data_IF_308829542974
#
_entry.id   IF_308829542974
#
_cell.length_a   1.000
_cell.length_b   1.000
_cell.length_c   1.000
_cell.angle_alpha   90.00
_cell.angle_beta   90.00
_cell.angle_gamma   90.00
#
_symmetry.space_group_name_H-M   'P 1'
#
loop_
_entity.id
_entity.type
_entity.pdbx_description
1 polymer ?
#
# COMPACT_ATOMS: atom_id res chain seq x y z
N UNK A 1 70.32 -38.58 15.43
CA UNK A 1 69.37 -39.10 14.77
C UNK A 1 68.97 -38.12 13.80
N UNK A 2 69.11 -38.21 12.30
CA UNK A 2 68.44 -37.10 11.61
C UNK A 2 67.50 -37.74 11.22
N UNK A 3 66.05 -36.91 11.59
CA UNK A 3 64.89 -37.19 10.78
C UNK A 3 63.93 -36.47 9.74
N UNK A 4 63.92 -36.56 8.59
CA UNK A 4 64.11 -35.63 7.53
C UNK A 4 62.50 -35.37 7.09
N UNK A 5 62.41 -33.98 7.06
CA UNK A 5 60.76 -33.74 6.81
C UNK A 5 61.08 -34.26 5.05
N UNK A 6 59.58 -34.60 4.59
CA UNK A 6 59.34 -34.55 3.39
C UNK A 6 57.90 -33.64 2.80
N UNK A 7 57.95 -33.01 1.60
CA UNK A 7 56.93 -32.16 1.43
C UNK A 7 56.52 -33.04 0.13
N UNK A 8 54.83 -33.02 0.28
CA UNK A 8 54.55 -33.70 -0.76
C UNK A 8 54.05 -32.25 -2.18
N UNK A 9 53.45 -32.45 -2.84
CA UNK A 9 53.03 -32.01 -3.83
C UNK A 9 51.73 -31.60 -3.92
N UNK A 10 51.43 -30.35 -4.50
CA UNK A 10 50.56 -29.56 -4.20
C UNK A 10 48.99 -30.48 -4.50
N UNK A 11 48.14 -29.90 -3.94
CA UNK A 11 46.19 -29.83 -4.66
C UNK A 11 45.88 -29.02 -5.17
N UNK A 12 45.34 -29.19 -6.55
CA UNK A 12 44.88 -28.27 -7.15
C UNK A 12 44.07 -27.99 -7.08
N UNK A 13 43.63 -26.71 -7.23
CA UNK A 13 42.04 -26.23 -6.94
C UNK A 13 40.97 -26.82 -7.59
N UNK A 14 39.87 -27.39 -7.07
CA UNK A 14 38.56 -27.93 -7.06
C UNK A 14 37.82 -26.50 -7.03
N UNK A 15 37.25 -26.09 -8.15
CA UNK A 15 36.33 -25.36 -8.86
C UNK A 15 35.38 -25.86 -8.19
N UNK A 16 34.64 -25.52 -6.86
CA UNK A 16 32.98 -24.88 -6.20
C UNK A 16 32.27 -24.85 -7.86
N UNK A 17 31.83 -25.67 -8.50
CA UNK A 17 30.68 -24.96 -9.53
C UNK A 17 29.36 -25.16 -8.13
N UNK A 18 28.86 -23.65 -8.29
CA UNK A 18 27.72 -23.49 -7.53
C UNK A 18 27.01 -23.73 -8.69
N UNK A 19 26.30 -25.02 -8.42
CA UNK A 19 24.77 -25.31 -8.87
C UNK A 19 24.28 -24.37 -8.22
N UNK A 20 23.48 -23.00 -9.31
CA UNK A 20 22.30 -22.55 -8.84
C UNK A 20 21.52 -23.08 -8.87
N UNK A 21 21.04 -22.63 -7.60
CA UNK A 21 19.32 -23.30 -7.48
C UNK A 21 18.35 -22.27 -8.16
N UNK A 22 17.84 -23.52 -9.45
CA UNK A 22 16.79 -23.14 -10.12
C UNK A 22 15.78 -21.32 -9.16
N UNK A 23 15.82 -20.66 -9.20
CA UNK A 23 14.94 -19.48 -8.57
C UNK A 23 13.74 -19.65 -9.12
N UNK A 24 12.70 -19.67 -7.59
CA UNK A 24 11.42 -19.94 -8.31
C UNK A 24 10.92 -18.90 -8.95
N UNK A 25 10.06 -19.57 -10.23
CA UNK A 25 9.66 -18.71 -11.11
C UNK A 25 8.13 -18.11 -10.42
N UNK A 26 8.43 -16.47 -10.59
CA UNK A 26 7.05 -16.14 -10.24
C UNK A 26 5.75 -16.69 -10.96
N UNK A 27 4.65 -16.85 -10.12
CA UNK A 27 3.43 -17.53 -10.65
C UNK A 27 1.88 -16.43 -10.42
N UNK A 28 1.80 -16.44 -11.87
CA UNK A 28 0.47 -15.51 -11.69
C UNK A 28 -0.38 -15.64 -10.56
N UNK A 29 -0.98 -15.23 -9.93
CA UNK A 29 -1.89 -14.87 -9.21
C UNK A 29 -2.90 -13.55 -9.02
N UNK A 30 -4.02 -13.66 -8.50
CA UNK A 30 -4.51 -12.77 -8.36
C UNK A 30 -5.16 -12.54 -6.72
N UNK A 31 -5.68 -10.92 -6.26
CA UNK A 31 -5.54 -10.59 -4.89
C UNK A 31 -6.53 -9.48 -4.85
N UNK A 32 -7.77 -8.94 -4.33
CA UNK A 32 -8.40 -7.92 -3.89
C UNK A 32 -8.20 -6.84 -3.44
N UNK A 33 -8.45 -5.76 -3.68
CA UNK A 33 -8.27 -4.32 -3.21
C UNK A 33 -9.66 -3.65 -3.02
N UNK A 34 -9.67 -3.04 -1.90
CA UNK A 34 -11.17 -2.64 -1.52
C UNK A 34 -10.53 -1.07 -0.74
N UNK A 35 -11.15 -0.30 -0.62
CA UNK A 35 -11.37 1.13 -0.03
C UNK A 35 -12.14 1.82 -0.79
N UNK A 36 -12.49 3.16 -0.05
CA UNK A 36 -13.14 4.44 -0.40
C UNK A 36 -14.50 3.89 -0.24
N UNK A 37 -14.80 2.71 0.59
CA UNK A 37 -16.04 2.39 0.66
C UNK A 37 -16.30 1.28 1.91
N UNK A 38 -17.50 1.52 2.47
CA UNK A 38 -18.80 1.53 2.18
C UNK A 38 -18.60 3.49 2.39
N UNK A 39 -19.28 4.05 1.39
CA UNK A 39 -20.01 5.76 2.15
C UNK A 39 -21.62 5.60 2.33
N UNK A 40 -21.93 4.91 1.98
CA UNK A 40 -23.59 4.40 2.07
C UNK A 40 -24.00 3.30 3.19
N UNK A 41 -25.21 3.49 3.54
CA UNK A 41 -25.71 2.40 4.22
C UNK A 41 -25.77 0.66 3.06
N UNK A 42 -26.65 1.74 1.76
CA UNK A 42 -26.37 0.14 0.65
C UNK A 42 -25.71 0.00 0.06
N UNK A 43 -24.04 0.62 0.20
CA UNK A 43 -22.83 0.09 0.04
C UNK A 43 -22.72 -1.00 0.98
N UNK A 44 -22.46 -0.20 2.59
CA UNK A 44 -22.49 -1.13 3.49
C UNK A 44 -23.14 -2.52 3.39
N UNK A 45 -24.46 -2.79 3.19
CA UNK A 45 -25.07 -4.13 2.66
C UNK A 45 -24.20 -4.75 1.82
N UNK A 46 -23.90 -4.17 0.69
CA UNK A 46 -23.41 -5.15 -0.56
C UNK A 46 -22.22 -5.58 -0.11
N UNK A 47 -21.29 -4.65 0.27
CA UNK A 47 -19.86 -5.06 1.15
C UNK A 47 -20.06 -6.24 2.05
N UNK A 48 -21.64 -6.55 2.70
CA UNK A 48 -21.85 -7.37 3.78
C UNK A 48 -22.17 -8.87 3.43
N UNK A 49 -22.55 -8.43 2.19
CA UNK A 49 -23.51 -9.62 1.17
C UNK A 49 -22.50 -9.82 0.29
N UNK A 50 -23.20 -9.11 -1.16
CA UNK A 50 -23.09 -10.15 -2.48
C UNK A 50 -21.49 -10.09 -2.92
N UNK A 51 -21.37 -8.54 -2.26
CA UNK A 51 -19.54 -8.77 -2.58
C UNK A 51 -18.57 -9.40 -1.86
N UNK A 52 -19.09 -9.92 -0.63
CA UNK A 52 -18.01 -10.29 0.28
C UNK A 52 -18.48 -12.08 -0.43
N UNK A 53 -19.30 -11.93 -0.45
CA UNK A 53 -19.82 -13.85 -1.30
C UNK A 53 -18.77 -13.86 -2.80
N UNK A 54 -19.21 -12.75 -3.52
CA UNK A 54 -17.70 -12.43 -4.95
C UNK A 54 -16.97 -12.83 -4.24
N UNK A 55 -15.78 -11.86 -3.37
CA UNK A 55 -14.89 -12.67 -2.83
C UNK A 55 -14.14 -13.57 -2.19
N UNK A 56 -15.38 -14.26 -1.28
CA UNK A 56 -15.22 -15.37 -0.70
C UNK A 56 -14.75 -16.66 -2.63
N UNK A 57 -16.04 -16.65 -3.29
CA UNK A 57 -15.77 -17.08 -4.51
C UNK A 57 -14.83 -17.12 -5.35
N UNK A 58 -13.88 -15.62 -5.57
CA UNK A 58 -12.73 -15.43 -6.22
C UNK A 58 -11.50 -16.75 -5.60
N UNK A 59 -11.94 -16.93 -4.66
CA UNK A 59 -10.45 -17.70 -3.91
C UNK A 59 -9.45 -16.96 -3.85
N UNK A 60 -8.98 -15.78 -3.63
CA UNK A 60 -7.64 -15.29 -3.21
C UNK A 60 -7.07 -15.32 -2.12
N UNK A 61 -5.70 -15.23 -2.54
CA UNK A 61 -5.02 -15.30 -1.10
C UNK A 61 -4.55 -14.68 -0.01
N UNK A 62 -5.34 -13.33 -0.36
CA UNK A 62 -5.55 -12.18 0.66
C UNK A 62 -6.22 -11.14 0.25
N UNK A 63 -6.72 -10.27 0.83
CA UNK A 63 -7.57 -8.73 0.49
C UNK A 63 -6.46 -7.72 0.99
N UNK A 64 -6.20 -6.68 0.38
CA UNK A 64 -5.88 -5.43 0.53
C UNK A 64 -7.27 -4.42 1.05
N UNK A 65 -7.00 -3.81 2.43
CA UNK A 65 -7.70 -2.64 2.55
C UNK A 65 -6.97 -1.66 2.62
N UNK A 66 -7.51 -0.73 1.51
CA UNK A 66 -5.92 0.60 1.19
C UNK A 66 -6.65 1.71 2.07
N UNK A 67 -7.97 1.80 2.73
CA UNK A 67 -8.15 3.13 3.48
C UNK A 67 -9.65 3.42 3.60
N UNK A 68 -10.35 4.50 4.02
CA UNK A 68 -11.29 5.12 3.90
C UNK A 68 -12.50 4.02 3.87
N UNK A 69 -13.11 3.42 5.00
CA UNK A 69 -14.03 2.74 5.38
C UNK A 69 -15.09 3.37 5.58
N UNK A 70 -15.57 4.88 5.90
CA UNK A 70 -16.64 5.26 5.60
C UNK A 70 -16.21 7.18 5.02
N UNK A 71 -17.45 7.22 4.59
CA UNK A 71 -17.21 8.55 4.10
C UNK A 71 -16.76 9.85 4.76
N UNK A 72 -16.34 11.48 4.73
CA UNK A 72 -16.03 11.78 5.40
C UNK A 72 -16.71 13.11 5.94
N UNK A 73 -17.83 12.65 5.77
CA UNK A 73 -18.84 13.41 6.75
C UNK A 73 -19.36 12.52 7.63
N UNK A 74 -19.17 11.58 7.66
CA UNK A 74 -19.31 10.68 8.69
C UNK A 74 -18.30 10.40 9.89
N UNK A 75 -18.64 10.92 11.48
CA UNK A 75 -18.30 11.08 12.72
C UNK A 75 -17.69 9.62 12.89
N UNK A 76 -16.08 9.57 13.68
CA UNK A 76 -15.73 8.47 13.80
C UNK A 76 -15.89 8.35 15.52
N UNK A 77 -17.03 7.73 15.65
CA UNK A 77 -17.51 7.04 16.85
C UNK A 77 -17.28 5.64 16.89
N UNK A 78 -16.47 5.20 18.58
CA UNK A 78 -16.05 3.96 18.46
C UNK A 78 -16.87 3.04 17.97
N UNK A 79 -18.08 2.96 18.32
CA UNK A 79 -19.08 2.07 17.59
C UNK A 79 -19.09 1.67 16.07
N UNK A 80 -18.91 2.94 15.53
CA UNK A 80 -18.59 2.96 13.83
C UNK A 80 -17.32 2.26 13.31
N UNK A 81 -16.68 2.76 14.32
CA UNK A 81 -14.89 2.31 13.70
C UNK A 81 -14.83 0.57 14.07
N UNK A 82 -15.75 0.64 15.33
CA UNK A 82 -15.43 -1.47 15.39
C UNK A 82 -16.57 -2.17 14.93
N UNK A 83 -16.85 -1.07 14.40
CA UNK A 83 -18.38 -1.82 13.22
C UNK A 83 -17.60 -2.01 12.14
N UNK A 84 -16.86 -1.20 11.29
CA UNK A 84 -16.14 -1.50 9.87
C UNK A 84 -15.10 -1.85 10.29
N UNK A 85 -14.15 -2.09 11.01
CA UNK A 85 -13.23 -3.07 12.02
C UNK A 85 -13.86 -4.32 11.46
N UNK A 86 -15.09 -4.57 12.48
CA UNK A 86 -15.65 -6.52 12.38
C UNK A 86 -15.85 -6.59 10.55
N UNK A 87 -16.40 -5.55 9.97
CA UNK A 87 -16.88 -5.36 8.51
C UNK A 87 -15.73 -6.17 7.70
N UNK A 88 -14.39 -4.84 7.42
CA UNK A 88 -13.25 -5.30 7.11
C UNK A 88 -12.74 -7.01 6.92
N UNK A 89 -11.89 -7.24 8.72
CA UNK A 89 -11.43 -8.45 8.48
C UNK A 89 -12.23 -9.59 8.47
N UNK A 90 -14.31 -9.18 8.28
CA UNK A 90 -15.45 -9.92 8.10
C UNK A 90 -15.04 -10.72 6.46
N UNK A 91 -14.39 -10.00 5.58
CA UNK A 91 -14.27 -10.19 4.15
C UNK A 91 -13.46 -11.35 3.71
N UNK A 92 -12.45 -11.28 4.20
CA UNK A 92 -11.19 -12.39 4.14
C UNK A 92 -10.88 -12.71 5.47
N UNK A 93 -10.14 -14.24 5.05
CA UNK A 93 -9.37 -14.71 6.09
C UNK A 93 -7.96 -14.31 6.04
N UNK A 94 -7.36 -13.09 5.27
CA UNK A 94 -6.04 -12.41 5.49
C UNK A 94 -6.38 -11.65 4.99
N UNK A 95 -6.66 -10.38 5.55
CA UNK A 95 -6.17 -8.92 5.49
C UNK A 95 -5.36 -8.33 5.65
N UNK A 96 -4.70 -7.19 4.62
CA UNK A 96 -3.85 -6.02 4.93
C UNK A 96 -4.75 -5.09 5.17
N UNK A 97 -4.17 -4.15 5.88
CA UNK A 97 -5.21 -3.07 6.41
C UNK A 97 -3.78 -1.78 6.65
N UNK A 98 -4.24 -0.66 5.69
CA UNK A 98 -3.69 0.97 5.91
C UNK A 98 -4.58 1.69 5.73
N UNK A 99 -4.72 2.88 6.95
CA UNK A 99 -6.15 3.70 6.58
C UNK A 99 -6.01 4.86 5.88
N UNK A 100 -7.01 5.53 5.90
CA UNK A 100 -7.11 6.87 5.20
C UNK A 100 -7.12 7.93 5.90
N UNK A 101 -7.81 8.85 4.99
CA UNK A 101 -8.05 10.12 6.07
C UNK A 101 -9.63 10.46 6.63
N UNK A 102 -10.20 10.05 5.76
CA UNK A 102 -11.67 9.54 6.40
C UNK A 102 -11.43 8.66 8.26
N UNK A 103 -11.07 7.65 7.92
CA UNK A 103 -10.64 6.89 9.03
C UNK A 103 -10.36 7.89 10.01
N UNK A 104 -9.40 8.78 10.12
CA UNK A 104 -8.85 9.44 11.23
C UNK A 104 -8.32 10.65 11.07
N UNK A 105 -7.76 11.33 10.16
CA UNK A 105 -7.78 13.00 9.95
C UNK A 105 -9.03 13.50 10.30
N UNK A 106 -9.47 13.16 9.06
CA UNK A 106 -11.04 13.92 8.88
C UNK A 106 -12.21 13.90 10.22
N UNK A 107 -12.03 13.24 11.00
CA UNK A 107 -12.53 12.77 12.63
C UNK A 107 -13.06 14.04 12.76
N UNK A 108 -11.99 15.08 12.49
CA UNK A 108 -11.75 16.52 13.51
C UNK A 108 -13.06 17.91 12.61
N UNK A 109 -13.58 17.53 11.99
CA UNK A 109 -14.40 18.30 10.90
C UNK A 109 -15.60 18.67 11.41
N UNK A 110 -15.69 20.12 11.05
CA UNK A 110 -16.44 21.23 11.82
C UNK A 110 -17.93 20.72 11.08
N UNK A 111 -18.38 20.23 10.34
CA UNK A 111 -19.83 20.14 9.49
C UNK A 111 -20.24 18.54 10.41
N UNK A 112 -19.44 17.86 11.24
CA UNK A 112 -19.35 16.54 11.90
C UNK A 112 -20.43 16.78 12.95
N UNK A 113 -21.41 15.34 13.36
CA UNK A 113 -22.20 15.77 14.28
C UNK A 113 -20.88 15.72 16.05
N UNK A 114 -20.43 14.33 15.61
CA UNK A 114 -19.05 14.67 16.85
C UNK A 114 -17.95 15.04 16.44
N UNK A 115 -17.58 15.85 16.05
CA UNK A 115 -16.16 15.78 15.52
C UNK A 115 -15.08 15.89 17.16
N UNK A 116 -13.68 14.62 16.71
CA UNK A 116 -12.80 14.34 17.75
C UNK A 116 -11.45 14.40 17.07
N UNK A 117 -10.71 14.54 18.39
CA UNK A 117 -9.07 14.60 18.25
C UNK A 117 -8.82 13.48 16.86
N UNK A 118 -7.92 14.11 15.72
CA UNK A 118 -7.57 13.24 14.88
C UNK A 118 -6.45 11.80 15.97
N UNK A 119 -5.93 12.37 16.06
CA UNK A 119 -4.70 11.68 17.31
C UNK A 119 -5.22 10.74 18.14
N UNK A 120 -6.39 10.98 19.12
CA UNK A 120 -6.97 9.83 19.96
C UNK A 120 -7.75 8.91 18.61
N UNK A 121 -8.18 9.26 17.72
CA UNK A 121 -8.80 8.39 16.79
C UNK A 121 -7.38 7.67 16.41
N UNK A 122 -6.48 8.18 15.56
CA UNK A 122 -5.51 7.24 15.39
C UNK A 122 -5.23 6.24 16.36
N UNK A 123 -5.07 6.49 17.58
CA UNK A 123 -4.26 6.27 19.01
C UNK A 123 -5.52 4.60 19.01
N UNK A 124 -6.95 4.74 18.99
CA UNK A 124 -8.07 3.85 18.37
C UNK A 124 -7.61 2.79 17.54
N UNK A 125 -7.84 3.31 16.65
CA UNK A 125 -7.67 2.40 15.36
C UNK A 125 -6.38 1.48 15.52
N UNK A 126 -5.40 2.22 16.07
CA UNK A 126 -4.32 1.16 16.44
C UNK A 126 -4.68 -0.25 17.17
N UNK A 127 -5.48 0.63 18.10
CA UNK A 127 -5.46 -0.76 19.07
C UNK A 127 -6.70 -1.55 18.78
N UNK A 128 -7.57 -1.75 18.01
CA UNK A 128 -8.53 -2.45 17.41
C UNK A 128 -8.27 -2.75 16.39
N UNK A 129 -7.71 -2.28 15.35
CA UNK A 129 -7.04 -2.73 14.02
C UNK A 129 -6.05 -3.53 13.91
N UNK A 130 -4.76 -3.28 14.87
CA UNK A 130 -3.96 -3.64 14.81
C UNK A 130 -2.93 -4.41 16.23
N UNK A 131 -3.97 -4.90 17.16
CA UNK A 131 -3.84 -5.82 18.31
C UNK A 131 -3.63 -7.13 17.68
N UNK A 132 -2.90 -7.50 18.69
CA UNK A 132 -1.78 -9.14 18.16
C UNK A 132 -3.10 -9.80 18.30
N UNK A 133 -4.21 -9.72 18.84
CA UNK A 133 -5.74 -10.70 18.49
C UNK A 133 -6.49 -10.41 17.34
N UNK A 134 -6.05 -9.44 16.63
CA UNK A 134 -7.05 -8.86 15.11
C UNK A 134 -6.06 -9.84 13.63
N UNK A 135 -5.75 -10.77 14.29
CA UNK A 135 -5.34 -12.14 13.18
C UNK A 135 -3.79 -11.51 11.73
N UNK A 136 -3.86 -10.31 12.30
CA UNK A 136 -2.44 -9.61 11.38
C UNK A 136 -1.56 -11.08 11.29
N UNK A 137 -1.48 -11.67 10.33
CA UNK A 137 -0.68 -13.39 10.16
C UNK A 137 0.90 -13.30 10.36
N UNK A 138 0.99 -14.29 10.90
CA UNK A 138 2.39 -14.88 11.01
C UNK A 138 3.66 -14.46 9.41
N UNK A 139 2.76 -14.23 8.81
CA UNK A 139 2.99 -14.42 7.06
C UNK A 139 3.65 -13.34 6.49
N UNK A 140 3.85 -11.92 7.53
CA UNK A 140 4.38 -10.91 7.34
C UNK A 140 4.93 -10.38 8.04
N UNK A 141 5.42 -8.66 8.06
CA UNK A 141 5.96 -8.18 8.90
C UNK A 141 5.36 -6.58 9.18
N UNK A 142 5.17 -6.39 10.73
CA UNK A 142 4.47 -5.40 11.00
C UNK A 142 6.14 -4.27 11.52
N UNK A 143 5.91 -3.16 10.97
CA UNK A 143 6.49 -1.95 11.61
C UNK A 143 6.02 -1.23 13.01
N UNK A 144 7.15 -1.91 13.76
CA UNK A 144 6.37 -2.06 15.30
C UNK A 144 5.55 -0.58 16.06
N UNK A 145 6.80 0.53 15.46
CA UNK A 145 6.09 1.56 16.04
C UNK A 145 4.96 2.64 14.81
N UNK A 146 4.90 1.87 13.64
CA UNK A 146 3.85 2.81 13.19
C UNK A 146 3.11 1.11 12.29
N UNK A 147 2.08 0.57 13.27
CA UNK A 147 1.73 -0.47 12.81
C UNK A 147 0.79 -1.20 10.96
N UNK A 148 0.23 0.72 10.78
CA UNK A 148 -0.10 0.26 9.64
C UNK A 148 0.74 0.55 8.18
N UNK A 149 2.35 0.42 9.01
CA UNK A 149 2.88 -0.33 7.52
C UNK A 149 2.84 -1.46 7.98
N UNK A 150 2.59 -2.66 6.96
CA UNK A 150 3.41 -3.82 6.51
C UNK A 150 3.68 -4.24 5.56
N UNK A 151 4.65 -5.33 5.37
CA UNK A 151 5.19 -5.81 3.95
C UNK A 151 5.12 -7.62 4.19
N UNK A 152 4.26 -8.29 3.40
CA UNK A 152 4.62 -9.67 3.10
C UNK A 152 5.02 -10.43 1.57
N UNK A 153 5.45 -11.41 1.58
CA UNK A 153 5.50 -12.10 0.43
C UNK A 153 4.59 -12.79 -0.23
N UNK A 154 3.95 -12.94 -1.73
CA UNK A 154 3.26 -13.79 -1.68
C UNK A 154 3.78 -14.24 -3.25
N UNK A 155 4.21 -15.59 -3.89
CA UNK A 155 4.74 -15.67 -4.91
C UNK A 155 6.28 -14.78 -6.04
N UNK A 156 6.50 -14.78 -5.07
CA UNK A 156 8.02 -14.09 -5.11
C UNK A 156 7.53 -12.76 -5.27
N UNK A 157 6.51 -11.89 -4.49
CA UNK A 157 6.51 -10.75 -5.22
C UNK A 157 6.29 -9.86 -3.51
N UNK A 158 7.01 -8.44 -3.57
CA UNK A 158 6.49 -8.25 -2.09
C UNK A 158 5.63 -7.41 -2.34
N UNK A 159 4.73 -7.26 -1.00
CA UNK A 159 3.94 -5.88 -1.03
C UNK A 159 4.29 -5.25 0.28
N UNK A 160 4.19 -4.13 0.21
CA UNK A 160 4.07 -3.04 1.36
C UNK A 160 2.90 -2.04 1.38
N UNK A 161 2.56 -2.16 2.68
CA UNK A 161 1.73 -0.56 2.86
C UNK A 161 2.47 0.54 3.38
N UNK A 162 1.78 1.50 3.26
CA UNK A 162 2.27 2.62 3.48
C UNK A 162 1.82 3.35 4.15
N UNK A 163 1.35 3.64 5.44
CA UNK A 163 0.63 4.88 6.04
C UNK A 163 0.79 6.06 5.70
N UNK A 164 0.03 6.31 4.21
CA UNK A 164 0.12 8.38 3.65
C UNK A 164 -1.17 8.54 3.46
N UNK A 165 -2.47 9.04 3.67
CA UNK A 165 -3.41 9.61 3.45
C UNK A 165 -3.92 10.69 2.69
N UNK A 166 -4.75 11.25 2.57
CA UNK A 166 -5.19 12.12 1.66
C UNK A 166 -5.42 13.30 2.75
N UNK A 167 -5.68 14.60 2.07
CA UNK A 167 -5.95 15.85 2.99
C UNK A 167 -4.51 16.56 3.39
N UNK A 168 -3.95 16.37 2.58
CA UNK A 168 -2.01 16.61 2.71
C UNK A 168 -1.33 15.77 3.55
N UNK A 169 -1.73 14.85 3.86
CA UNK A 169 -1.35 13.63 4.99
C UNK A 169 -1.61 14.12 6.24
N UNK A 170 -2.83 14.63 6.58
CA UNK A 170 -3.12 15.18 7.75
C UNK A 170 -2.77 16.74 8.32
N UNK A 171 -2.03 17.02 7.51
CA UNK A 171 -1.22 18.44 7.56
C UNK A 171 -1.95 19.93 7.43
N UNK A 172 -3.24 19.51 7.05
CA UNK A 172 -4.06 21.04 6.68
C UNK A 172 -5.24 21.20 7.62
N UNK A 173 -5.83 20.48 8.01
CA UNK A 173 -7.65 20.46 8.93
C UNK A 173 -7.06 20.21 10.25
N UNK A 174 -6.09 20.65 10.79
CA UNK A 174 -5.92 20.43 12.34
C UNK A 174 -6.80 21.30 13.50
N UNK A 175 -7.91 20.68 13.83
CA UNK A 175 -9.00 21.63 14.20
C UNK A 175 -9.63 20.79 16.21
N UNK A 176 -8.82 19.71 16.22
CA UNK A 176 -9.41 19.22 17.77
C UNK A 176 -8.24 18.96 18.72
N UNK A 177 -6.84 18.67 17.57
CA UNK A 177 -5.72 18.49 18.23
C UNK A 177 -4.87 19.93 18.65
N UNK A 178 -3.77 20.08 19.40
CA UNK A 178 -2.87 20.71 19.33
C UNK A 178 -1.84 20.83 17.78
N UNK A 179 -1.73 22.02 17.06
CA UNK A 179 -1.19 21.86 15.65
C UNK A 179 0.24 21.71 16.32
N UNK A 180 1.03 21.76 16.86
CA UNK A 180 2.63 21.55 16.79
C UNK A 180 2.42 19.96 17.04
N UNK A 181 1.49 19.26 17.91
CA UNK A 181 1.78 17.98 18.24
C UNK A 181 1.55 17.17 17.00
N UNK A 182 0.46 17.49 16.54
CA UNK A 182 -0.35 17.06 15.17
C UNK A 182 0.99 17.21 13.77
N UNK A 183 1.56 18.03 13.80
CA UNK A 183 2.55 18.36 13.12
C UNK A 183 3.88 17.51 13.29
N UNK A 184 4.23 17.31 14.48
CA UNK A 184 5.49 16.65 15.00
C UNK A 184 4.96 15.11 14.48
N UNK A 185 3.87 14.43 15.51
CA UNK A 185 3.23 13.14 14.75
C UNK A 185 3.51 13.16 12.74
N UNK A 186 2.86 13.63 12.18
CA UNK A 186 3.00 13.33 10.82
C UNK A 186 4.84 13.40 10.25
N UNK A 187 5.53 14.46 10.80
CA UNK A 187 6.90 14.46 10.31
C UNK A 187 7.31 13.37 10.87
N UNK A 188 7.09 12.60 11.54
CA UNK A 188 7.78 11.51 12.35
C UNK A 188 7.02 10.37 11.77
N UNK A 189 5.39 10.35 11.59
CA UNK A 189 4.41 9.37 9.93
C UNK A 189 5.76 9.14 9.31
N UNK A 190 6.16 10.59 8.71
CA UNK A 190 6.83 10.45 7.27
C UNK A 190 8.41 9.87 7.11
N UNK A 191 9.07 10.16 8.22
CA UNK A 191 10.33 9.54 8.16
C UNK A 191 10.56 7.82 8.75
N UNK A 192 9.09 7.61 9.16
CA UNK A 192 9.20 6.15 9.42
C UNK A 192 9.14 5.44 7.89
N UNK A 193 7.53 5.91 7.25
CA UNK A 193 7.28 5.69 5.94
C UNK A 193 8.31 6.14 5.27
N UNK A 194 9.39 6.44 5.35
CA UNK A 194 10.11 6.66 3.97
C UNK A 194 11.54 5.85 4.43
N UNK A 195 11.88 5.61 5.48
CA UNK A 195 12.74 4.48 5.91
C UNK A 195 11.69 3.08 5.81
N UNK A 196 10.69 3.03 5.79
CA UNK A 196 10.14 1.80 5.61
C UNK A 196 9.98 1.14 3.95
N UNK A 197 9.65 2.13 3.28
CA UNK A 197 9.81 2.13 1.91
C UNK A 197 11.38 1.54 1.36
N UNK A 198 12.34 2.25 1.96
CA UNK A 198 13.67 2.15 1.33
C UNK A 198 13.94 0.96 1.66
N UNK A 199 13.89 0.77 3.17
CA UNK A 199 14.25 -1.11 3.17
C UNK A 199 13.41 -2.13 2.72
N UNK A 200 12.18 -1.72 2.31
CA UNK A 200 11.05 -2.83 1.66
C UNK A 200 12.32 -3.02 0.35
N UNK A 201 11.92 -1.85 -0.31
CA UNK A 201 13.36 -1.92 -1.20
C UNK A 201 14.44 -2.72 -1.52
N UNK A 202 15.21 -2.37 -0.90
CA UNK A 202 16.37 -3.48 -0.49
C UNK A 202 15.93 -4.76 -0.07
N UNK A 203 15.09 -5.31 1.15
CA UNK A 203 14.84 -6.18 1.03
C UNK A 203 14.32 -6.97 -0.46
N UNK A 204 13.66 -6.54 -0.94
CA UNK A 204 13.03 -7.15 -2.49
C UNK A 204 13.95 -6.95 -3.00
N UNK A 205 15.35 -6.41 -3.35
CA UNK A 205 16.37 -6.21 -4.20
C UNK A 205 17.42 -7.59 -3.75
N UNK A 206 17.57 -7.37 -2.76
CA UNK A 206 18.25 -8.45 -1.64
C UNK A 206 17.64 -9.79 -2.04
N UNK A 207 16.49 -10.37 -2.06
CA UNK A 207 15.83 -11.69 -2.11
C UNK A 207 15.09 -11.52 -3.47
N UNK A 208 15.64 -10.94 -4.31
CA UNK A 208 15.36 -11.03 -5.81
C UNK A 208 14.01 -10.78 -5.95
N UNK A 209 12.94 -10.37 -5.76
CA UNK A 209 11.27 -10.08 -5.84
C UNK A 209 11.65 -9.70 -7.48
N UNK A 210 10.36 -10.71 -7.54
CA UNK A 210 10.07 -10.61 -8.89
C UNK A 210 9.05 -8.90 -9.39
N UNK A 211 8.47 -8.26 -8.27
CA UNK A 211 8.02 -7.30 -8.35
C UNK A 211 7.69 -7.12 -7.17
N UNK A 212 7.06 -5.72 -6.82
CA UNK A 212 6.77 -5.08 -5.53
C UNK A 212 5.55 -4.37 -5.85
N UNK A 213 5.04 -4.36 -4.54
CA UNK A 213 3.53 -3.62 -4.88
C UNK A 213 3.11 -2.72 -3.57
N UNK A 214 2.87 -1.33 -3.17
CA UNK A 214 3.19 -0.39 -2.55
C UNK A 214 1.61 0.24 -2.47
N UNK A 215 0.93 -0.24 -1.28
CA UNK A 215 -0.39 0.56 -1.20
C UNK A 215 -0.25 1.27 -0.54
N UNK A 216 -1.29 2.29 -0.43
CA UNK A 216 -1.31 3.43 -0.24
C UNK A 216 -2.83 3.95 -0.22
N UNK A 217 -3.84 4.86 0.58
CA UNK A 217 -4.79 5.71 0.46
C UNK A 217 -4.92 6.67 -0.61
N UNK A 218 -3.59 7.59 -0.17
CA UNK A 218 -3.84 8.73 -0.79
C UNK A 218 -2.99 8.90 -2.31
N UNK A 219 -4.05 10.07 -2.97
CA UNK A 219 -3.18 10.25 -4.44
C UNK A 219 -2.12 11.00 -4.70
N UNK A 220 -0.88 10.41 -4.55
CA UNK A 220 0.15 11.27 -4.52
C UNK A 220 0.75 12.13 -5.56
N UNK A 221 -0.27 11.95 -6.63
CA UNK A 221 0.26 11.97 -8.35
C UNK A 221 0.66 13.50 -9.16
N UNK A 222 -0.41 14.29 -7.83
CA UNK A 222 -1.06 15.53 -8.36
C UNK A 222 -0.06 16.58 -7.38
N UNK A 223 0.80 17.58 -7.78
CA UNK A 223 1.62 18.31 -7.01
C UNK A 223 0.37 19.34 -6.35
N UNK A 224 0.41 19.82 -5.04
CA UNK A 224 0.16 20.75 -4.39
C UNK A 224 0.66 22.14 -4.99
N UNK A 225 1.13 23.17 -4.28
CA UNK A 225 1.44 24.64 -4.58
C UNK A 225 2.81 24.50 -3.92
N UNK A 226 3.86 24.87 -4.88
CA UNK A 226 5.01 24.93 -4.66
C UNK A 226 5.95 25.08 -3.45
N UNK A 227 5.42 25.12 -2.55
CA UNK A 227 5.34 25.87 -1.08
C UNK A 227 6.02 24.63 -0.49
N UNK A 228 7.81 24.23 -0.15
CA UNK A 228 8.80 23.64 0.95
C UNK A 228 7.97 23.67 2.38
N UNK A 229 7.65 22.74 2.67
CA UNK A 229 6.73 22.26 3.94
C UNK A 229 7.48 22.28 5.04
N UNK A 230 8.86 23.17 4.91
CA UNK A 230 9.97 23.17 6.01
C UNK A 230 9.33 24.34 6.44
N UNK A 231 8.64 25.37 6.17
CA UNK A 231 8.40 26.84 5.84
C UNK A 231 6.95 26.74 5.66
N UNK A 232 6.27 25.90 5.12
CA UNK A 232 4.82 26.74 5.06
C UNK A 232 4.13 25.28 5.23
N UNK A 233 4.65 24.53 6.15
CA UNK A 233 3.58 23.02 6.38
C UNK A 233 2.22 22.84 5.79
N UNK A 234 1.65 23.91 6.32
CA UNK A 234 -0.19 23.29 5.84
C UNK A 234 -0.36 23.61 4.18
N UNK A 235 0.13 24.10 3.66
CA UNK A 235 0.03 24.69 1.95
C UNK A 235 0.98 24.08 0.92
N UNK A 236 1.96 22.66 1.67
CA UNK A 236 2.95 22.41 0.70
C UNK A 236 2.83 21.27 -0.07
N UNK A 237 3.45 21.03 -1.18
CA UNK A 237 3.66 19.58 -1.54
C UNK A 237 3.97 18.08 -0.42
N UNK A 238 3.10 17.89 0.36
CA UNK A 238 3.52 16.56 1.52
C UNK A 238 3.72 15.62 0.69
N UNK A 239 3.35 15.48 -0.22
CA UNK A 239 3.45 14.10 -0.86
C UNK A 239 4.88 14.00 -2.08
N UNK A 240 5.72 15.28 -2.52
CA UNK A 240 6.57 15.40 -2.99
C UNK A 240 7.56 14.45 -2.44
N UNK A 241 8.54 14.28 -1.87
CA UNK A 241 9.23 13.31 -1.04
C UNK A 241 8.83 11.69 -1.32
N UNK A 242 7.93 11.35 -1.44
CA UNK A 242 6.59 9.98 -1.48
C UNK A 242 7.10 9.43 -3.08
N UNK A 243 6.76 10.73 -3.55
CA UNK A 243 6.90 10.62 -5.32
C UNK A 243 8.25 10.25 -5.87
N UNK A 244 8.54 10.89 -5.57
CA UNK A 244 10.27 11.06 -5.86
C UNK A 244 11.13 10.18 -5.03
N UNK A 245 10.94 9.78 -3.91
CA UNK A 245 11.62 8.21 -3.74
C UNK A 245 10.90 6.75 -4.50
N UNK A 246 9.56 6.67 -4.79
CA UNK A 246 9.25 6.13 -5.23
C UNK A 246 9.64 5.64 -6.79
N UNK A 247 9.99 6.86 -7.11
CA UNK A 247 10.26 6.67 -8.89
C UNK A 247 11.44 6.73 -8.65
N UNK A 248 12.44 6.98 -7.83
CA UNK A 248 14.25 6.61 -7.60
C UNK A 248 13.91 5.13 -7.34
N UNK A 249 13.65 4.18 -6.30
CA UNK A 249 13.36 2.92 -6.18
C UNK A 249 13.24 2.36 -6.88
N UNK A 250 11.75 2.73 -7.97
CA UNK A 250 11.23 1.68 -9.31
C UNK A 250 12.27 1.90 -10.33
N UNK A 251 13.38 2.67 -10.56
CA UNK A 251 14.41 2.99 -11.59
C UNK A 251 15.37 2.23 -11.11
N UNK A 252 15.82 2.14 -10.31
CA UNK A 252 17.14 1.22 -9.19
C UNK A 252 16.58 -0.50 -9.06
N UNK A 253 14.91 -1.00 -9.15
CA UNK A 253 14.24 -2.28 -8.99
C UNK A 253 15.09 -2.70 -9.98
N UNK A 254 15.89 -3.39 -10.71
CA UNK A 254 16.46 -4.46 -11.40
C UNK A 254 16.56 -5.84 -11.34
N UNK A 255 16.86 -6.17 -12.07
CA UNK A 255 17.33 -8.06 -12.50
C UNK A 255 18.90 -7.91 -12.47
N UNK A 256 19.96 -8.32 -12.03
CA UNK A 256 21.35 -9.01 -12.16
C UNK A 256 21.93 -8.09 -13.52
N UNK A 257 20.85 -8.43 -14.71
CA UNK A 257 20.62 -8.64 -15.93
C UNK A 257 20.26 -6.59 -16.56
N UNK A 258 19.87 -6.40 -15.45
CA UNK A 258 20.04 -4.80 -15.74
C UNK A 258 18.54 -4.49 -16.23
N UNK A 259 17.64 -5.53 -16.60
CA UNK A 259 16.21 -5.00 -16.91
C UNK A 259 15.55 -5.03 -15.70
N UNK A 260 14.67 -3.83 -15.57
CA UNK A 260 13.54 -3.64 -14.68
C UNK A 260 12.77 -4.39 -14.64
N UNK A 261 12.43 -4.41 -13.35
CA UNK A 261 11.67 -5.22 -12.67
C UNK A 261 10.11 -4.44 -12.33
N UNK A 262 9.09 -4.93 -12.56
CA UNK A 262 7.48 -4.28 -12.49
C UNK A 262 7.33 -3.54 -11.04
N UNK A 263 7.23 -2.46 -10.87
CA UNK A 263 6.17 -2.05 -9.64
C UNK A 263 5.09 -1.59 -9.69
N UNK A 264 3.88 -1.49 -8.85
CA UNK A 264 3.23 -1.17 -8.31
C UNK A 264 2.90 -0.18 -7.48
N UNK A 265 2.15 1.23 -7.93
CA UNK A 265 1.50 2.35 -6.57
C UNK A 265 -0.45 1.77 -6.76
N UNK A 266 -0.37 1.08 -5.85
CA UNK A 266 -2.05 0.62 -5.87
C UNK A 266 -2.76 1.80 -4.37
N UNK A 267 -3.81 3.09 -5.03
CA UNK A 267 -4.04 3.64 -4.35
C UNK A 267 -5.74 3.80 -4.56
N UNK A 268 -6.14 4.38 -3.60
CA UNK A 268 -7.35 5.39 -4.22
C UNK A 268 -7.63 6.59 -3.82
N UNK A 269 -8.28 7.48 -2.69
CA UNK A 269 -8.80 8.88 -2.29
C UNK A 269 -9.42 9.52 -3.69
N UNK A 270 -9.52 9.46 -5.13
CA UNK A 270 -9.76 10.24 -5.81
C UNK A 270 -10.34 9.51 -6.73
N UNK A 271 -11.43 10.33 -7.66
CA UNK A 271 -11.71 10.04 -9.23
C UNK A 271 -10.32 10.23 -10.28
N UNK A 272 -10.38 9.23 -11.04
CA UNK A 272 -11.13 8.33 -11.68
C UNK A 272 -10.70 7.12 -11.55
N UNK A 273 -11.34 5.74 -11.70
CA UNK A 273 -11.04 3.89 -11.95
C UNK A 273 -9.81 4.02 -13.14
N UNK A 274 -8.62 3.82 -12.67
CA UNK A 274 -7.85 4.56 -13.80
C UNK A 274 -6.37 3.61 -13.51
N UNK A 275 -5.60 3.43 -14.65
CA UNK A 275 -4.39 2.83 -15.07
C UNK A 275 -3.63 4.42 -15.36
N UNK A 276 -2.89 4.36 -15.02
CA UNK A 276 -1.05 5.40 -15.24
C UNK A 276 0.26 4.83 -15.61
N UNK A 277 0.52 4.47 -16.48
CA UNK A 277 1.69 4.06 -16.80
C UNK A 277 3.04 5.19 -17.18
N UNK A 278 2.80 6.30 -17.10
CA UNK A 278 3.15 7.53 -16.60
C UNK A 278 3.80 8.26 -15.84
N UNK A 279 3.45 7.83 -14.38
CA UNK A 279 3.82 8.00 -13.71
C UNK A 279 5.07 7.91 -12.87
N UNK A 280 5.86 7.00 -13.56
CA UNK A 280 6.90 6.97 -13.28
C UNK A 280 8.44 8.03 -14.77
N UNK A 281 7.07 9.03 -14.96
CA UNK A 281 8.08 9.26 -16.39
C UNK A 281 8.82 8.21 -17.01
N UNK A 282 9.99 8.97 -17.77
CA UNK A 282 11.23 8.27 -18.79
C UNK A 282 12.38 7.73 -17.34
N UNK A 283 11.95 7.75 -16.09
CA UNK A 283 13.34 7.43 -15.29
C UNK A 283 12.52 6.49 -14.82
N UNK A 284 11.45 5.64 -14.28
CA UNK A 284 11.52 4.59 -13.36
C UNK A 284 9.39 4.24 -14.49
N UNK A 285 10.29 3.86 -16.05
CA UNK A 285 8.83 3.27 -16.96
C UNK A 285 8.59 2.12 -16.42
N UNK A 286 8.97 1.08 -15.43
CA UNK A 286 8.27 0.22 -15.01
C UNK A 286 7.76 0.27 -13.07
N UNK A 287 7.21 1.83 -13.20
CA UNK A 287 6.01 2.13 -12.34
C UNK A 287 4.82 2.22 -12.60
N UNK A 288 3.74 1.84 -12.50
CA UNK A 288 2.77 1.35 -12.51
C UNK A 288 2.06 1.76 -11.63
N UNK A 289 0.91 2.66 -12.25
CA UNK A 289 -0.27 3.25 -10.89
C UNK A 289 -1.48 2.95 -11.27
N UNK A 290 -2.27 2.66 -10.36
CA UNK A 290 -3.48 1.67 -10.45
C UNK A 290 -4.20 2.60 -9.35
N UNK A 291 -5.01 3.80 -9.76
CA UNK A 291 -6.21 4.49 -9.04
C UNK A 291 -7.00 3.72 -9.08
N UNK A 292 -8.20 3.11 -7.59
CA UNK A 292 -8.47 1.78 -7.39
C UNK A 292 -10.27 1.90 -7.79
N UNK A 293 -11.02 0.96 -7.52
CA UNK A 293 -12.33 1.21 -7.43
C UNK A 293 -13.06 1.52 -5.91
N UNK A 294 -13.61 2.67 -5.96
CA UNK A 294 -14.25 3.29 -5.16
C UNK A 294 -14.50 4.59 -4.80
N UNK A 295 -14.82 5.06 -3.72
CA UNK A 295 -14.81 6.69 -4.35
C UNK A 295 -16.31 7.06 -4.55
N UNK A 296 -17.39 6.72 -3.96
CA UNK A 296 -18.57 7.03 -4.93
C UNK A 296 -18.76 6.40 -6.02
N UNK A 297 -17.67 5.59 -6.91
CA UNK A 297 -18.48 4.68 -8.12
C UNK A 297 -19.17 3.88 -8.01
N UNK A 298 -20.41 4.34 -8.66
CA UNK A 298 -21.58 2.87 -9.09
C UNK A 298 -21.26 2.21 -10.49
N UNK A 299 -21.61 1.26 -10.12
CA UNK A 299 -22.27 0.23 -8.91
C UNK A 299 -21.71 -0.17 -7.90
N UNK A 300 -21.57 -0.80 -6.69
CA UNK A 300 -20.47 -0.60 -5.80
C UNK A 300 -19.77 -1.94 -5.82
N UNK A 301 -18.41 -2.00 -5.70
CA UNK A 301 -17.87 -2.92 -6.20
C UNK A 301 -16.53 -3.07 -5.66
N UNK A 302 -15.40 -4.20 -5.84
CA UNK A 302 -13.65 -3.75 -5.17
C UNK A 302 -13.23 -4.25 -6.62
N UNK A 303 -11.94 -4.36 -6.43
CA UNK A 303 -10.81 -4.42 -7.25
C UNK A 303 -10.26 -5.78 -7.52
N UNK A 304 -10.46 -6.54 -8.29
CA UNK A 304 -9.44 -7.80 -8.69
C UNK A 304 -8.83 -7.34 -9.82
N UNK A 305 -7.52 -7.66 -8.81
CA UNK A 305 -5.90 -7.07 -9.49
C UNK A 305 -5.38 -8.62 -9.84
N UNK A 306 -4.78 -9.24 -11.02
CA UNK A 306 -3.72 -9.90 -11.38
C UNK A 306 -2.43 -9.62 -11.65
N UNK A 307 -1.48 -9.95 -10.83
CA UNK A 307 -0.24 -10.36 -10.95
C UNK A 307 0.57 -11.06 -11.53
N UNK A 308 1.73 -10.34 -12.71
CA UNK A 308 2.27 -11.48 -13.82
C UNK A 308 3.67 -11.30 -13.89
N UNK A 309 4.38 -10.93 -13.25
CA UNK A 309 5.71 -10.13 -13.34
C UNK A 309 6.99 -10.64 -14.45
N UNK A 310 6.50 -12.02 -15.00
CA UNK A 310 7.06 -12.70 -16.20
C UNK A 310 6.71 -11.87 -17.39
N UNK A 311 5.28 -11.06 -17.45
CA UNK A 311 4.71 -10.53 -18.46
C UNK A 311 5.39 -9.10 -18.35
N UNK A 312 6.59 -8.78 -19.09
CA UNK A 312 6.86 -7.32 -19.18
C UNK A 312 6.24 -6.27 -19.72
N UNK A 313 5.19 -6.47 -20.69
CA UNK A 313 4.27 -5.44 -21.31
C UNK A 313 3.17 -5.28 -20.14
N UNK A 314 2.34 -6.22 -19.77
CA UNK A 314 1.26 -6.49 -18.94
C UNK A 314 1.88 -7.11 -17.55
N UNK A 315 2.32 -6.58 -16.88
CA UNK A 315 3.11 -7.37 -15.63
C UNK A 315 1.28 -7.23 -14.56
N UNK A 316 0.93 -6.39 -14.65
CA UNK A 316 -0.72 -5.95 -13.57
C UNK A 316 -1.32 -6.06 -15.02
N UNK A 317 -2.96 -6.60 -14.38
CA UNK A 317 -3.79 -6.45 -14.84
C UNK A 317 -5.75 -6.28 -13.89
N UNK A 318 -6.09 -5.26 -14.23
CA UNK A 318 -7.22 -4.78 -12.82
C UNK A 318 -8.49 -4.78 -13.57
N UNK A 319 -9.63 -5.10 -12.87
CA UNK A 319 -10.95 -4.85 -13.19
C UNK A 319 -12.00 -5.00 -11.77
N UNK A 320 -12.88 -4.46 -11.90
CA UNK A 320 -14.04 -4.86 -10.66
C UNK A 320 -14.41 -6.52 -10.72
N UNK A 321 -14.73 -6.64 -9.45
CA UNK A 321 -14.82 -7.92 -9.24
C UNK A 321 -16.32 -8.49 -9.42
N UNK A 322 -17.54 -7.66 -9.84
CA UNK A 322 -18.43 -8.26 -9.47
C UNK A 322 -18.67 -8.15 -10.78
N UNK A 323 -18.37 -6.69 -11.11
CA UNK A 323 -18.89 -6.23 -12.87
C UNK A 323 -18.08 -6.12 -14.09
N UNK A 324 -17.18 -6.18 -14.12
CA UNK A 324 -15.76 -6.62 -14.55
C UNK A 324 -15.54 -5.84 -15.21
N UNK A 325 -15.74 -4.27 -14.63
CA UNK A 325 -15.16 -3.36 -15.64
C UNK A 325 -13.75 -3.10 -15.12
N UNK A 326 -13.07 -2.24 -16.90
CA UNK A 326 -11.41 -2.17 -16.84
C UNK A 326 -11.47 -0.78 -16.36
N UNK A 327 -10.26 -0.71 -15.42
CA UNK A 327 -9.92 1.05 -15.46
C UNK A 327 -9.84 1.74 -16.95
N UNK A 328 -9.97 2.71 -16.88
CA UNK A 328 -9.61 3.77 -17.72
C UNK A 328 -8.03 4.08 -18.32
N UNK A 329 -7.86 3.91 -19.50
CA UNK A 329 -6.18 3.74 -19.57
C UNK A 329 -5.72 4.96 -19.62
N UNK A 330 -6.17 6.17 -18.95
CA UNK A 330 -5.55 7.38 -17.99
C UNK A 330 -6.44 8.30 -16.96
N UNK A 331 -5.62 8.76 -15.95
CA UNK A 331 -6.06 9.12 -14.93
C UNK A 331 -6.53 10.55 -15.30
N UNK A 332 -6.65 10.76 -16.24
CA UNK A 332 -7.48 12.02 -16.94
C UNK A 332 -8.70 12.45 -15.94
N UNK A 333 -9.00 12.99 -14.97
CA UNK A 333 -10.67 13.54 -14.67
C UNK A 333 -11.32 13.72 -15.55
N UNK A 334 -12.18 13.31 -16.00
CA UNK A 334 -13.38 13.47 -17.15
C UNK A 334 -14.10 14.61 -16.25
N UNK A 335 -14.25 16.07 -16.63
CA UNK A 335 -15.25 17.07 -16.25
C UNK A 335 -16.31 16.85 -16.42
#
# INVERSE_FOLDING_TARGET
MIAGCACGPGMVGGAFQHQGLAQPTATPFQFVAVGDMPYSPQESALLSGEIKEAITAAQVPFLVHYGDFKPGNQSCTDPLLQQSRDQIYGLHAQVWFTPGDNDWTDCDRQGLAEPKSELDRLDYLRQIFFSPTVGLSSKGEIQIDQPENARWWHQNVLFVTLHVVGTSNGRTQILKDDPEQAMAAVDLRDQRNQHWLQDSFAEATSQQAAAVVVVMQADITQPAAEADCSSTPRVCDAYEPYRHQLVQAAAQFRNPDQRLKPVLLLHGDTFPYCWDKTFGADIAPNLWRLNAWGDFQQPADVTLIQVQPQDSEQPFVAKTLSHQIQPALTCSARF
#
